data_IF_847823796989
#
_entry.id   IF_847823796989
#
_cell.length_a   1.000
_cell.length_b   1.000
_cell.length_c   1.000
_cell.angle_alpha   90.00
_cell.angle_beta   90.00
_cell.angle_gamma   90.00
#
_symmetry.space_group_name_H-M   'P 1'
#
loop_
_entity.id
_entity.type
_entity.pdbx_description
1 polymer ?
#
# COMPACT_ATOMS: atom_id res chain seq x y z
N UNK A 1 2.45 -4.30 -6.54
CA UNK A 1 3.03 -2.82 -7.16
C UNK A 1 2.41 -2.75 -8.37
N UNK A 2 2.37 -1.25 -8.95
CA UNK A 2 1.62 -0.80 -10.47
C UNK A 2 1.92 0.33 -10.17
N UNK A 3 1.40 0.97 -11.21
CA UNK A 3 1.79 2.75 -11.69
C UNK A 3 0.65 3.41 -11.44
N UNK A 4 -0.48 2.94 -10.81
CA UNK A 4 -1.42 3.41 -10.70
C UNK A 4 -2.00 3.92 -8.78
N UNK A 5 -1.58 3.12 -8.33
CA UNK A 5 -1.68 3.25 -7.05
C UNK A 5 -0.01 3.61 -6.33
N UNK A 6 1.32 3.37 -6.87
CA UNK A 6 2.14 4.10 -6.12
C UNK A 6 2.10 4.91 -6.62
N UNK A 7 3.61 5.72 -5.46
CA UNK A 7 3.57 7.33 -5.84
C UNK A 7 4.55 6.99 -7.18
N UNK A 8 4.98 8.42 -7.62
CA UNK A 8 5.71 8.39 -8.88
C UNK A 8 7.40 7.87 -8.08
N UNK A 9 8.19 7.35 -8.55
CA UNK A 9 9.48 7.31 -8.19
C UNK A 9 9.88 6.61 -8.80
N UNK A 10 11.63 6.44 -9.39
CA UNK A 10 12.55 5.66 -10.07
C UNK A 10 12.23 4.21 -9.74
N UNK A 11 12.99 3.38 -11.12
CA UNK A 11 12.52 2.14 -10.79
C UNK A 11 13.31 1.36 -11.83
N UNK A 12 14.18 0.65 -11.18
CA UNK A 12 15.36 0.32 -11.82
C UNK A 12 14.87 -1.10 -12.86
N UNK A 13 15.88 -1.14 -14.13
CA UNK A 13 15.23 -2.27 -15.11
C UNK A 13 15.34 -3.35 -14.38
N UNK A 14 15.68 -3.98 -13.55
CA UNK A 14 14.92 -5.41 -12.98
C UNK A 14 14.08 -5.44 -12.35
N UNK A 15 13.29 -4.31 -12.62
CA UNK A 15 12.11 -4.37 -11.49
C UNK A 15 11.08 -4.03 -12.84
N UNK A 16 9.99 -5.42 -12.51
CA UNK A 16 9.07 -5.17 -13.35
C UNK A 16 7.57 -5.31 -12.53
N UNK A 17 6.49 -4.49 -12.84
CA UNK A 17 5.14 -3.81 -12.30
C UNK A 17 4.21 -5.11 -12.43
N UNK A 18 4.06 -5.97 -12.08
CA UNK A 18 2.90 -6.59 -12.37
C UNK A 18 2.04 -6.76 -10.87
N UNK A 19 0.96 -5.64 -10.57
CA UNK A 19 0.09 -5.29 -9.63
C UNK A 19 -0.93 -6.26 -9.88
N UNK A 20 -1.86 -6.77 -9.20
CA UNK A 20 -3.60 -7.44 -10.29
C UNK A 20 -3.03 -8.62 -10.50
N UNK A 21 -2.38 -9.19 -10.44
CA UNK A 21 -2.31 -10.84 -11.12
C UNK A 21 -3.82 -11.56 -11.24
N UNK A 22 -4.50 -11.21 -9.80
CA UNK A 22 -5.82 -11.81 -9.87
C UNK A 22 -7.25 -11.25 -10.05
N UNK A 23 -6.78 -10.43 -11.15
CA UNK A 23 -7.80 -9.03 -11.48
C UNK A 23 -9.11 -9.96 -12.30
N UNK A 24 -8.62 -10.74 -13.29
CA UNK A 24 -9.22 -11.65 -14.28
C UNK A 24 -9.96 -13.11 -13.42
N UNK A 25 -9.87 -13.75 -12.29
CA UNK A 25 -10.03 -14.53 -11.54
C UNK A 25 -11.61 -14.28 -11.36
N UNK A 26 -12.89 -15.24 -12.16
CA UNK A 26 -13.91 -14.51 -12.04
C UNK A 26 -14.66 -16.20 -11.87
N UNK A 27 -15.55 -16.59 -10.35
CA UNK A 27 -16.24 -17.33 -10.67
C UNK A 27 -17.80 -16.91 -9.96
N UNK A 28 -18.78 -17.56 -10.95
CA UNK A 28 -20.31 -17.56 -10.49
C UNK A 28 -20.07 -17.80 -8.83
N UNK A 29 -21.24 -16.90 -8.15
CA UNK A 29 -21.28 -16.74 -6.83
C UNK A 29 -22.41 -18.41 -6.26
N UNK A 30 -21.79 -18.99 -5.27
CA UNK A 30 -23.51 -19.98 -4.41
C UNK A 30 -24.23 -19.34 -4.76
N UNK A 31 -25.49 -19.88 -5.50
CA UNK A 31 -26.76 -19.58 -5.05
C UNK A 31 -27.33 -19.02 -3.99
N UNK A 32 -26.77 -19.57 -2.96
CA UNK A 32 -27.33 -18.86 -1.55
C UNK A 32 -26.70 -17.24 -1.08
N UNK A 33 -25.44 -17.60 -1.69
CA UNK A 33 -24.64 -16.21 -1.32
C UNK A 33 -24.94 -14.99 -2.62
N UNK A 34 -25.82 -15.31 -3.76
CA UNK A 34 -25.86 -14.57 -4.73
C UNK A 34 -27.32 -14.07 -4.16
N UNK A 35 -28.28 -14.98 -3.65
CA UNK A 35 -29.81 -14.30 -3.33
C UNK A 35 -29.35 -13.20 -2.08
N UNK A 36 -28.30 -13.27 -0.86
CA UNK A 36 -27.84 -12.71 -0.21
C UNK A 36 -27.44 -11.08 -0.50
N UNK A 37 -26.60 -11.07 -1.72
CA UNK A 37 -26.24 -10.23 -2.21
C UNK A 37 -27.08 -9.27 -3.41
N UNK A 38 -28.48 -9.90 -3.91
CA UNK A 38 -28.99 -9.54 -4.53
C UNK A 38 -29.96 -8.09 -4.34
N UNK A 39 -29.96 -7.80 -3.11
CA UNK A 39 -30.61 -6.94 -2.51
C UNK A 39 -30.74 -5.49 -3.45
N UNK A 40 -31.57 -4.58 -3.02
CA UNK A 40 -31.22 -3.20 -3.86
C UNK A 40 -30.95 -2.36 -3.11
N UNK A 41 -30.33 -2.11 -1.93
CA UNK A 41 -29.16 -1.63 -1.33
C UNK A 41 -27.71 -1.94 -1.83
N UNK A 42 -27.68 -3.06 -1.93
CA UNK A 42 -26.80 -3.40 -2.63
C UNK A 42 -25.67 -4.11 -1.16
N UNK A 43 -24.80 -4.50 -1.04
CA UNK A 43 -23.90 -5.22 -0.08
C UNK A 43 -22.88 -4.80 0.39
N UNK A 44 -22.10 -5.06 1.38
CA UNK A 44 -20.82 -4.41 2.54
C UNK A 44 -19.76 -6.08 2.07
N UNK A 45 -18.64 -5.72 1.86
CA UNK A 45 -17.38 -7.20 1.84
C UNK A 45 -16.87 -6.21 3.24
N UNK A 46 -16.76 -7.59 3.86
CA UNK A 46 -15.83 -6.88 5.34
C UNK A 46 -14.85 -8.42 5.16
N UNK A 47 -13.49 -7.92 5.53
CA UNK A 47 -12.62 -9.07 5.87
C UNK A 47 -11.07 -8.09 6.57
N UNK A 48 -10.66 -8.30 7.35
CA UNK A 48 -9.45 -8.17 7.80
C UNK A 48 -8.22 -9.15 7.07
N UNK A 49 -8.18 -10.21 6.26
CA UNK A 49 -7.03 -10.96 6.12
C UNK A 49 -7.27 -12.28 6.68
N UNK A 50 -6.23 -12.98 6.39
CA UNK A 50 -6.33 -14.32 7.40
C UNK A 50 -5.53 -14.21 8.21
N UNK A 51 -4.51 -13.15 8.68
CA UNK A 51 -3.89 -12.66 9.57
C UNK A 51 -4.86 -12.58 11.04
N UNK A 52 -5.64 -12.15 10.80
CA UNK A 52 -6.73 -11.55 11.84
C UNK A 52 -7.97 -12.58 11.68
N UNK A 53 -7.57 -13.66 13.21
CA UNK A 53 -9.05 -14.58 13.21
C UNK A 53 -10.39 -14.13 13.97
N UNK A 54 -10.14 -13.36 14.46
CA UNK A 54 -11.34 -12.37 15.44
C UNK A 54 -10.73 -11.19 16.03
N UNK A 55 -11.33 -10.17 16.71
CA UNK A 55 -11.37 -9.43 16.84
C UNK A 55 -12.45 -9.33 18.42
N UNK A 56 -11.53 -8.55 19.16
CA UNK A 56 -11.86 -8.45 20.64
C UNK A 56 -13.70 -7.85 20.77
N UNK A 57 -14.44 -8.69 21.69
CA UNK A 57 -16.01 -8.61 21.78
C UNK A 57 -16.18 -7.09 21.58
N UNK A 58 -15.37 -5.57 22.15
CA UNK A 58 -16.09 -4.68 22.63
C UNK A 58 -15.73 -4.25 20.65
N UNK A 59 -14.61 -4.58 20.15
CA UNK A 59 -14.76 -3.69 19.13
C UNK A 59 -15.72 -4.57 18.28
N UNK A 60 -15.72 -5.44 18.38
CA UNK A 60 -17.25 -6.70 17.44
C UNK A 60 -18.31 -5.92 17.10
N UNK A 61 -18.41 -5.75 18.84
CA UNK A 61 -19.93 -4.80 19.05
C UNK A 61 -20.09 -3.78 17.98
N UNK A 62 -18.90 -2.75 18.27
CA UNK A 62 -18.90 -1.54 17.37
C UNK A 62 -19.54 -1.73 15.85
N UNK A 63 -18.70 -2.89 15.33
CA UNK A 63 -18.71 -2.96 13.81
C UNK A 63 -20.41 -3.63 13.99
N UNK A 64 -20.96 -4.74 14.25
CA UNK A 64 -22.50 -4.91 14.45
C UNK A 64 -23.54 -4.06 15.03
N UNK A 65 -23.31 -2.82 15.70
CA UNK A 65 -23.60 -1.93 16.36
C UNK A 65 -23.93 -0.99 14.75
N UNK A 66 -22.88 -0.61 14.16
CA UNK A 66 -23.02 0.34 12.81
C UNK A 66 -23.87 -0.83 11.75
N UNK A 67 -23.30 -2.00 11.41
CA UNK A 67 -23.89 -2.23 10.50
C UNK A 67 -25.48 -2.60 10.84
N UNK A 68 -26.03 -2.79 11.88
CA UNK A 68 -27.38 -2.17 12.23
C UNK A 68 -27.71 -1.13 11.59
N UNK A 69 -27.31 -0.20 11.67
CA UNK A 69 -27.46 1.15 11.17
C UNK A 69 -27.65 1.17 9.65
N UNK A 70 -27.00 0.18 8.97
CA UNK A 70 -27.12 0.35 7.34
C UNK A 70 -28.00 -0.21 6.57
N UNK A 71 -28.68 0.16 5.62
CA UNK A 71 -29.13 -0.86 4.71
C UNK A 71 -29.01 -1.59 3.85
N UNK A 72 -27.86 -2.15 3.66
CA UNK A 72 -26.64 -2.76 3.10
C UNK A 72 -26.68 -4.03 3.70
N UNK A 73 -26.90 -5.17 3.29
CA UNK A 73 -26.33 -6.34 3.50
C UNK A 73 -24.58 -6.40 4.33
N UNK A 74 -24.26 -7.68 4.77
CA UNK A 74 -23.12 -7.42 5.23
C UNK A 74 -22.27 -8.73 4.92
N UNK A 75 -21.31 -9.32 3.75
CA UNK A 75 -20.77 -10.22 4.20
C UNK A 75 -19.60 -10.09 4.61
N UNK A 76 -19.21 -10.94 5.84
CA UNK A 76 -18.16 -10.72 7.23
C UNK A 76 -17.50 -12.30 7.28
N UNK A 77 -15.98 -11.51 6.65
CA UNK A 77 -15.43 -13.06 7.31
C UNK A 77 -14.56 -13.08 8.40
N UNK A 78 -15.52 -13.88 9.43
CA UNK A 78 -14.79 -13.67 10.91
C UNK A 78 -15.16 -15.34 11.27
N UNK A 79 -13.98 -15.25 12.21
CA UNK A 79 -13.62 -16.76 12.38
C UNK A 79 -13.35 -17.07 14.09
N UNK A 80 -13.79 -16.00 15.00
CA UNK A 80 -13.91 -15.94 16.10
C UNK A 80 -15.15 -16.75 16.70
N UNK A 81 -15.32 -16.74 17.87
CA UNK A 81 -16.85 -17.05 18.47
C UNK A 81 -17.85 -15.98 17.79
N UNK A 82 -18.45 -17.03 17.07
CA UNK A 82 -19.94 -16.30 16.94
C UNK A 82 -20.62 -15.69 17.93
N UNK A 83 -20.82 -14.46 17.96
CA UNK A 83 -21.86 -13.98 19.04
C UNK A 83 -23.37 -14.61 19.19
N UNK A 84 -23.96 -14.52 20.10
CA UNK A 84 -25.40 -15.08 20.58
C UNK A 84 -26.66 -14.47 19.61
N UNK A 85 -26.12 -13.31 19.30
CA UNK A 85 -26.95 -12.57 18.20
C UNK A 85 -26.43 -11.39 17.84
N UNK A 86 -26.98 -11.13 16.27
CA UNK A 86 -26.08 -9.97 15.50
C UNK A 86 -27.53 -9.74 14.48
N UNK A 87 -27.33 -9.04 13.78
CA UNK A 87 -28.15 -8.12 12.78
C UNK A 87 -28.37 -8.77 11.86
N UNK A 88 -29.71 -9.08 11.16
CA UNK A 88 -30.29 -10.16 10.40
C UNK A 88 -29.36 -9.64 8.96
N UNK A 89 -29.20 -8.08 8.52
CA UNK A 89 -28.17 -8.10 7.30
C UNK A 89 -27.03 -8.61 7.63
N UNK A 90 -26.27 -8.97 8.30
CA UNK A 90 -25.27 -9.38 8.09
C UNK A 90 -25.00 -11.50 8.35
N UNK A 91 -23.82 -11.76 7.32
CA UNK A 91 -24.06 -13.23 6.99
C UNK A 91 -22.41 -13.17 7.46
N UNK A 92 -22.16 -14.10 8.70
CA UNK A 92 -20.92 -14.37 8.82
C UNK A 92 -20.24 -15.57 8.51
N UNK A 93 -18.92 -15.54 7.71
CA UNK A 93 -18.62 -16.54 7.17
C UNK A 93 -17.12 -16.82 7.22
N UNK A 94 -16.44 -18.32 7.54
CA UNK A 94 -15.13 -18.85 7.54
C UNK A 94 -14.64 -18.44 6.48
N UNK A 95 -15.41 -18.20 5.56
CA UNK A 95 -14.40 -18.12 4.52
C UNK A 95 -15.31 -17.53 3.11
N UNK A 96 -14.49 -16.60 2.95
CA UNK A 96 -15.45 -15.41 1.75
C UNK A 96 -14.80 -15.53 0.20
N UNK A 97 -15.55 -15.40 -0.68
CA UNK A 97 -15.25 -15.41 -2.41
C UNK A 97 -15.01 -14.47 -2.57
N UNK A 98 -13.33 -13.29 -1.89
CA UNK A 98 -13.82 -11.79 -1.85
C UNK A 98 -13.66 -11.10 -3.62
N UNK A 99 -12.70 -11.94 -4.25
CA UNK A 99 -12.66 -11.48 -5.40
C UNK A 99 -13.97 -11.84 -6.40
N UNK A 100 -14.67 -12.81 -6.16
CA UNK A 100 -15.76 -13.05 -6.62
C UNK A 100 -17.04 -11.74 -6.01
N UNK A 101 -17.16 -12.02 -4.67
CA UNK A 101 -18.23 -10.77 -4.34
C UNK A 101 -17.78 -9.22 -5.07
N UNK A 102 -16.67 -9.12 -4.55
CA UNK A 102 -15.56 -7.62 -5.24
C UNK A 102 -16.67 -7.28 -6.60
N UNK A 103 -16.31 -8.74 -7.35
CA UNK A 103 -16.73 -8.42 -8.81
C UNK A 103 -18.28 -8.36 -9.04
N UNK A 104 -18.73 -8.33 -7.88
CA UNK A 104 -20.76 -8.36 -8.17
C UNK A 104 -21.10 -6.61 -8.43
N UNK A 105 -22.27 -6.69 -9.08
CA UNK A 105 -22.52 -5.21 -9.20
C UNK A 105 -23.05 -4.48 -8.20
N UNK A 106 -23.46 -5.44 -7.38
CA UNK A 106 -24.11 -5.12 -5.78
C UNK A 106 -22.96 -4.71 -4.98
N UNK A 107 -21.70 -4.82 -5.45
CA UNK A 107 -20.65 -4.03 -3.91
C UNK A 107 -20.88 -2.71 -3.85
N UNK A 108 -20.56 -2.03 -2.83
CA UNK A 108 -21.05 -0.79 -2.85
C UNK A 108 -19.60 -0.61 -1.94
N UNK A 109 -19.02 -1.03 -1.02
CA UNK A 109 -17.73 -0.86 -0.21
C UNK A 109 -17.47 -2.07 0.21
N UNK A 110 -15.61 -2.23 0.27
CA UNK A 110 -15.01 -2.91 0.89
C UNK A 110 -14.31 -2.85 2.25
N UNK A 111 -14.56 -2.87 3.09
CA UNK A 111 -14.04 -3.00 4.50
C UNK A 111 -12.69 -4.22 4.46
N UNK A 112 -11.84 -3.33 4.77
CA UNK A 112 -10.15 -4.24 5.05
C UNK A 112 -9.46 -3.71 5.26
N UNK A 113 -8.14 -4.44 6.25
CA UNK A 113 -7.16 -4.05 6.51
C UNK A 113 -6.15 -3.31 5.62
N UNK A 114 -6.20 -3.22 4.36
CA UNK A 114 -5.58 -2.47 3.38
C UNK A 114 -4.37 -4.03 3.03
N UNK A 115 -4.17 -4.87 2.83
CA UNK A 115 -3.35 -6.17 2.55
C UNK A 115 -3.53 -5.49 1.15
N UNK A 116 -2.20 -6.01 0.70
CA UNK A 116 -1.89 -5.82 -0.98
C UNK A 116 -3.10 -6.11 -2.16
N UNK A 117 -2.82 -7.81 -1.70
CA UNK A 117 -4.29 -8.42 -2.44
C UNK A 117 -5.36 -8.09 -2.82
N UNK A 118 -6.16 -7.41 -1.58
CA UNK A 118 -7.31 -7.38 -1.14
C UNK A 118 -7.48 -5.70 -1.84
N UNK A 119 -6.33 -4.96 -1.57
CA UNK A 119 -6.48 -3.92 -2.20
C UNK A 119 -6.85 -3.81 -3.87
N UNK A 120 -5.73 -4.30 -4.48
CA UNK A 120 -5.98 -4.78 -5.99
C UNK A 120 -7.31 -5.23 -6.25
N UNK A 121 -7.41 -6.53 -5.45
CA UNK A 121 -9.48 -6.97 -5.79
C UNK A 121 -10.10 -6.04 -6.00
N UNK A 122 -10.29 -5.21 -4.93
CA UNK A 122 -10.69 -3.90 -4.55
C UNK A 122 -11.24 -2.78 -6.24
N UNK A 123 -9.73 -2.71 -6.26
CA UNK A 123 -9.30 -1.79 -7.09
C UNK A 123 -9.88 -2.52 -8.65
N UNK A 124 -9.50 -3.99 -8.74
CA UNK A 124 -10.07 -3.80 -9.89
C UNK A 124 -11.49 -4.16 -10.17
N UNK A 125 -12.25 -4.27 -9.32
CA UNK A 125 -13.67 -4.33 -9.19
C UNK A 125 -13.86 -3.16 -9.09
N UNK A 126 -13.27 -1.90 -8.90
CA UNK A 126 -13.49 -0.44 -8.70
C UNK A 126 -14.74 -0.49 -7.96
N UNK A 127 -14.15 -0.96 -6.42
CA UNK A 127 -15.22 -0.86 -5.14
C UNK A 127 -14.76 -0.01 -4.28
N UNK A 128 -14.70 1.35 -3.51
CA UNK A 128 -14.49 2.12 -2.25
C UNK A 128 -13.86 1.28 -1.58
N UNK A 129 -13.37 1.99 -0.51
CA UNK A 129 -12.99 1.05 0.54
C UNK A 129 -12.65 1.85 2.39
N UNK A 130 -12.85 0.92 2.92
CA UNK A 130 -13.26 1.44 4.25
C UNK A 130 -11.71 0.47 5.01
N UNK A 131 -10.82 1.22 4.98
CA UNK A 131 -9.25 0.66 5.20
C UNK A 131 -8.56 0.69 6.68
N UNK A 132 -8.75 0.02 7.42
CA UNK A 132 -8.00 -0.16 8.80
C UNK A 132 -6.81 -1.17 9.33
N UNK A 133 -5.85 -0.63 8.32
CA UNK A 133 -4.62 -0.72 8.51
C UNK A 133 -4.55 -1.56 10.02
N UNK A 134 -3.28 -2.42 10.36
CA UNK A 134 -2.88 -3.14 11.19
C UNK A 134 -1.37 -3.23 11.18
N UNK A 135 -0.74 -3.99 10.61
CA UNK A 135 0.62 -4.14 10.27
C UNK A 135 1.22 -4.21 8.79
N UNK A 136 2.53 -4.21 9.20
CA UNK A 136 3.44 -4.34 7.72
C UNK A 136 3.38 -3.16 6.94
N UNK A 137 3.09 -3.63 5.58
CA UNK A 137 2.92 -2.83 4.69
C UNK A 137 1.31 -1.71 4.28
N UNK A 138 0.79 -1.96 5.30
CA UNK A 138 -0.98 -1.75 5.36
C UNK A 138 -1.09 -0.23 5.12
N UNK A 139 -0.42 -0.10 6.02
CA UNK A 139 -0.79 2.15 6.73
C UNK A 139 -0.09 2.42 5.05
N UNK A 140 0.82 2.03 4.65
CA UNK A 140 1.40 2.41 3.21
C UNK A 140 0.39 2.62 2.00
N UNK A 141 -0.02 1.11 2.12
CA UNK A 141 -0.96 1.05 0.75
C UNK A 141 -2.52 1.68 1.29
N UNK A 142 -2.52 1.46 2.47
CA UNK A 142 -3.79 2.84 2.60
C UNK A 142 -3.88 4.31 2.59
N UNK A 143 -2.45 4.66 2.78
CA UNK A 143 -2.25 6.45 2.15
C UNK A 143 -2.00 6.36 0.64
N UNK A 144 -1.59 5.42 0.14
CA UNK A 144 -1.53 5.30 -1.39
C UNK A 144 -2.78 5.52 -1.60
N UNK A 145 -4.02 4.73 -1.45
CA UNK A 145 -5.68 4.62 -2.15
C UNK A 145 -6.19 5.59 -1.19
N UNK A 146 -5.85 6.54 -0.15
CA UNK A 146 -6.92 7.50 0.49
C UNK A 146 -6.17 8.36 -0.20
N UNK A 147 -4.96 8.78 -0.64
CA UNK A 147 -4.66 10.14 -1.12
C UNK A 147 -5.26 10.13 -2.61
N UNK A 148 -5.82 9.12 -3.17
CA UNK A 148 -6.18 9.26 -4.71
C UNK A 148 -8.27 9.06 -4.70
N UNK A 149 -8.51 9.40 -3.39
CA UNK A 149 -9.88 9.81 -2.89
C UNK A 149 -10.80 8.74 -3.33
N UNK A 150 -9.98 7.06 -3.04
CA UNK A 150 -10.66 5.97 -2.89
C UNK A 150 -11.21 4.96 -2.06
N UNK A 151 -10.87 5.97 -1.02
CA UNK A 151 -11.10 4.97 0.30
C UNK A 151 -11.00 6.22 1.73
N UNK A 152 -11.36 5.50 2.45
CA UNK A 152 -11.16 6.33 3.79
C UNK A 152 -10.01 5.63 4.37
N UNK A 153 -9.37 5.77 5.65
CA UNK A 153 -8.55 5.41 6.60
C UNK A 153 -9.47 5.47 8.00
N UNK A 154 -9.52 4.60 8.91
CA UNK A 154 -9.82 4.46 10.22
C UNK A 154 -8.52 3.40 11.26
N UNK A 155 -8.73 4.18 12.30
CA UNK A 155 -7.41 3.80 12.95
C UNK A 155 -8.57 2.29 13.81
N UNK A 156 -8.68 1.22 13.71
CA UNK A 156 -9.01 0.20 14.35
C UNK A 156 -8.92 -0.01 16.17
N UNK A 157 -7.91 0.35 16.55
CA UNK A 157 -7.66 0.28 18.21
C UNK A 157 -8.45 1.70 18.72
N UNK A 158 -8.47 2.35 18.24
CA UNK A 158 -9.78 3.70 18.60
C UNK A 158 -11.09 3.61 17.54
N UNK A 159 -11.62 2.97 16.62
CA UNK A 159 -12.84 2.47 16.18
C UNK A 159 -14.09 2.86 16.92
N UNK A 160 -15.12 3.84 16.62
CA UNK A 160 -16.45 4.08 17.15
C UNK A 160 -17.23 3.48 16.25
N UNK A 161 -18.75 3.48 16.98
CA UNK A 161 -19.43 3.17 16.16
C UNK A 161 -20.35 4.48 14.71
N UNK A 162 -19.73 5.47 15.60
CA UNK A 162 -19.96 7.04 14.78
C UNK A 162 -18.88 6.79 13.39
N UNK A 163 -17.80 7.26 13.63
CA UNK A 163 -16.92 6.86 13.07
C UNK A 163 -16.93 5.75 11.73
N UNK A 164 -17.05 4.39 12.25
CA UNK A 164 -17.22 3.52 10.88
C UNK A 164 -18.74 3.81 10.26
N UNK A 165 -19.71 4.56 10.61
CA UNK A 165 -20.82 4.80 9.62
C UNK A 165 -20.51 6.24 9.01
N UNK A 166 -19.83 7.22 9.53
CA UNK A 166 -19.38 7.83 8.54
C UNK A 166 -18.46 7.82 7.77
N UNK A 167 -17.48 6.54 7.80
CA UNK A 167 -16.51 6.59 6.43
C UNK A 167 -17.23 5.52 5.92
N UNK A 168 -18.48 4.47 5.99
CA UNK A 168 -19.46 3.74 5.16
C UNK A 168 -20.15 4.75 4.46
N UNK A 169 -20.66 5.64 4.80
CA UNK A 169 -21.57 6.76 4.25
C UNK A 169 -20.87 7.76 3.46
N UNK A 170 -20.01 8.03 3.39
CA UNK A 170 -18.60 8.52 3.38
C UNK A 170 -18.63 7.56 1.52
N UNK A 171 -18.11 6.41 1.83
CA UNK A 171 -17.09 5.60 0.58
C UNK A 171 -18.98 5.41 -0.38
N UNK A 172 -19.72 5.03 0.39
CA UNK A 172 -21.25 4.18 -0.26
C UNK A 172 -22.09 5.61 -1.35
N UNK A 173 -22.30 6.63 -0.28
CA UNK A 173 -23.08 7.99 -0.62
C UNK A 173 -22.17 8.73 -1.74
N UNK A 174 -21.13 9.02 -1.05
CA UNK A 174 -20.44 10.04 -1.87
C UNK A 174 -19.58 9.95 -3.04
N UNK A 175 -20.44 9.94 -4.31
CA UNK A 175 -19.89 9.52 -5.53
C UNK A 175 -18.49 9.80 -5.79
N UNK A 176 -18.02 10.84 -5.52
CA UNK A 176 -16.22 10.89 -5.94
C UNK A 176 -15.62 9.85 -5.58
N UNK A 177 -16.05 8.78 -4.25
CA UNK A 177 -15.42 8.27 -3.46
C UNK A 177 -15.48 6.90 -5.03
N UNK A 178 -16.51 6.54 -5.51
CA UNK A 178 -16.81 5.63 -6.37
C UNK A 178 -16.19 5.85 -7.72
N UNK A 179 -16.46 7.23 -8.08
CA UNK A 179 -15.92 7.44 -9.42
C UNK A 179 -14.09 7.82 -9.54
N UNK A 180 -13.52 7.89 -8.23
CA UNK A 180 -12.18 8.32 -8.41
C UNK A 180 -11.86 6.66 -8.44
N UNK A 181 -12.61 5.83 -8.12
CA UNK A 181 -11.98 4.08 -7.95
C UNK A 181 -12.43 3.81 -9.43
N UNK A 182 -13.48 3.84 -9.64
CA UNK A 182 -13.74 3.24 -10.93
C UNK A 182 -12.83 4.00 -12.17
N UNK A 183 -12.28 5.16 -11.63
CA UNK A 183 -11.01 5.71 -12.96
C UNK A 183 -9.28 5.44 -12.69
N UNK A 184 -9.52 4.76 -11.28
CA UNK A 184 -7.86 4.11 -10.95
C UNK A 184 -8.65 2.65 -11.94
N UNK A 185 -9.62 2.15 -11.47
CA UNK A 185 -9.86 0.85 -12.07
C UNK A 185 -9.26 0.22 -13.82
N UNK A 186 -10.49 1.64 -14.82
CA UNK A 186 -9.55 1.70 -15.61
C UNK A 186 -8.18 2.09 -15.93
N UNK A 187 -7.51 2.68 -15.66
CA UNK A 187 -6.02 3.12 -15.27
C UNK A 187 -5.26 1.76 -15.10
N UNK A 188 -5.41 1.28 -13.98
CA UNK A 188 -4.98 0.00 -13.63
C UNK A 188 -5.03 -1.36 -14.96
N UNK A 189 -6.47 -1.45 -15.21
CA UNK A 189 -6.39 -2.31 -16.24
C UNK A 189 -5.96 -1.91 -17.84
N UNK A 190 -5.76 -0.42 -18.27
CA UNK A 190 -5.62 -0.36 -19.35
C UNK A 190 -3.75 -0.40 -19.36
N UNK A 191 -3.29 -1.84 -19.50
CA UNK A 191 -2.05 -2.43 -20.02
C UNK A 191 -2.24 -3.19 -20.82
N UNK A 192 -1.13 -3.17 -22.04
CA UNK A 192 -0.44 -3.76 -23.05
C UNK A 192 -0.60 -5.48 -22.85
N UNK A 193 -0.59 -5.57 -21.74
CA UNK A 193 0.15 -7.36 -21.47
C UNK A 193 -0.31 -7.72 -20.15
N UNK A 194 -1.42 -9.09 -19.63
CA UNK A 194 -1.46 -9.02 -18.63
C UNK A 194 -1.02 -9.68 -17.81
N UNK A 195 -1.00 -9.25 -16.38
CA UNK A 195 -0.10 -9.66 -15.02
C UNK A 195 0.68 -10.52 -15.32
N UNK A 196 -0.17 -11.63 -15.54
CA UNK A 196 0.49 -13.27 -15.16
C UNK A 196 1.12 -13.31 -16.94
N UNK A 197 0.72 -13.14 -17.51
CA UNK A 197 1.64 -13.49 -18.72
C UNK A 197 2.57 -12.55 -19.29
N UNK A 198 2.65 -11.25 -18.20
CA UNK A 198 4.39 -10.16 -18.05
C UNK A 198 5.09 -11.33 -16.96
N UNK A 199 4.62 -11.98 -15.99
CA UNK A 199 5.57 -12.32 -14.97
C UNK A 199 5.92 -13.62 -15.70
N UNK A 200 4.99 -14.58 -16.20
CA UNK A 200 5.60 -15.34 -16.78
C UNK A 200 6.91 -15.20 -17.88
N UNK A 201 6.75 -14.19 -18.95
CA UNK A 201 7.30 -13.80 -19.66
C UNK A 201 8.92 -13.19 -19.07
N UNK A 202 8.83 -12.56 -18.04
CA UNK A 202 10.16 -12.34 -17.55
C UNK A 202 11.00 -13.27 -16.33
N UNK A 203 10.02 -14.15 -15.54
CA UNK A 203 10.63 -15.70 -15.20
C UNK A 203 11.20 -15.92 -16.30
N UNK A 204 10.75 -16.44 -17.35
CA UNK A 204 11.81 -17.66 -18.29
C UNK A 204 12.52 -16.49 -19.46
N UNK A 205 12.44 -14.95 -18.76
CA UNK A 205 13.25 -14.29 -19.61
C UNK A 205 15.10 -14.50 -18.81
N UNK A 206 14.33 -14.33 -17.42
CA UNK A 206 15.94 -14.28 -16.60
C UNK A 206 16.13 -16.14 -16.60
N UNK A 207 15.52 -16.75 -16.86
CA UNK A 207 15.90 -18.01 -17.11
C UNK A 207 16.84 -18.71 -18.36
N UNK A 208 16.52 -18.09 -19.67
CA UNK A 208 16.86 -17.72 -21.00
C UNK A 208 18.41 -17.16 -20.85
N UNK A 209 18.89 -16.34 -20.11
CA UNK A 209 19.48 -15.51 -19.79
C UNK A 209 20.71 -15.51 -18.65
N UNK A 210 20.35 -16.74 -18.01
CA UNK A 210 21.04 -17.27 -17.02
C UNK A 210 21.20 -16.27 -15.81
N UNK A 211 20.24 -15.56 -15.17
CA UNK A 211 19.88 -14.77 -14.32
C UNK A 211 20.11 -12.92 -14.87
N UNK A 212 20.14 -12.37 -15.91
CA UNK A 212 20.28 -11.18 -16.90
C UNK A 212 20.83 -10.28 -16.00
N UNK A 213 21.84 -10.51 -15.86
CA UNK A 213 23.02 -9.71 -15.05
C UNK A 213 23.11 -8.32 -15.65
N UNK A 214 23.15 -8.41 -17.12
CA UNK A 214 22.80 -6.60 -17.44
C UNK A 214 22.32 -6.16 -17.04
N UNK A 215 20.56 -6.19 -16.16
CA UNK A 215 20.06 -5.56 -15.62
C UNK A 215 19.96 -5.55 -14.14
N UNK A 216 21.00 -5.62 -13.57
CA UNK A 216 21.55 -5.84 -12.09
C UNK A 216 21.76 -4.49 -11.82
N UNK A 217 21.58 -3.39 -11.39
CA UNK A 217 22.04 -2.35 -10.53
C UNK A 217 23.63 -3.02 -9.61
N UNK A 218 24.78 -2.24 -10.03
CA UNK A 218 25.77 -2.18 -9.23
C UNK A 218 26.16 -2.26 -7.86
N UNK A 219 24.81 -1.89 -7.45
CA UNK A 219 24.81 -1.41 -5.90
C UNK A 219 24.89 -2.90 -5.16
N UNK A 220 24.83 -3.79 -5.72
CA UNK A 220 25.04 -5.15 -5.52
C UNK A 220 25.95 -5.80 -4.73
N UNK A 221 26.79 -5.15 -5.74
CA UNK A 221 28.63 -6.18 -6.14
C UNK A 221 29.47 -4.86 -4.56
N UNK A 222 28.94 -3.41 -4.50
CA UNK A 222 29.51 -2.55 -3.52
C UNK A 222 29.59 -3.13 -2.19
N UNK A 223 30.74 -2.48 -1.65
CA UNK A 223 31.03 -3.13 -0.09
C UNK A 223 30.42 -1.95 0.45
N UNK A 224 30.38 -2.03 1.84
CA UNK A 224 29.98 -0.93 2.77
C UNK A 224 30.32 0.31 2.70
N UNK A 225 31.94 0.61 2.35
CA UNK A 225 32.34 1.78 2.28
C UNK A 225 32.04 2.60 0.98
N UNK A 226 31.88 1.64 0.08
CA UNK A 226 31.54 2.37 -1.49
C UNK A 226 30.27 2.55 -1.68
N UNK A 227 29.33 1.81 -0.67
CA UNK A 227 27.69 2.47 -0.95
C UNK A 227 27.66 3.49 -0.04
N UNK A 228 28.70 3.91 0.98
CA UNK A 228 27.96 5.42 1.48
C UNK A 228 29.04 6.06 1.47
N UNK A 229 30.00 6.02 0.21
CA UNK A 229 30.83 7.09 -0.36
C UNK A 229 31.69 7.48 0.70
N UNK A 230 32.56 6.53 1.78
CA UNK A 230 33.10 6.88 2.95
C UNK A 230 34.45 7.07 2.22
N UNK A 231 34.71 6.78 0.90
CA UNK A 231 36.08 6.75 0.77
C UNK A 231 36.52 8.17 -0.18
N UNK A 232 35.13 8.45 -1.36
CA UNK A 232 35.01 10.02 -1.44
C UNK A 232 35.28 10.87 -0.64
N UNK A 233 34.28 10.72 0.60
CA UNK A 233 34.33 11.60 1.45
C UNK A 233 35.70 11.73 2.19
N UNK A 234 36.12 10.35 2.83
CA UNK A 234 37.87 11.15 2.96
C UNK A 234 38.87 11.86 2.08
N UNK A 235 39.01 11.22 0.77
CA UNK A 235 39.62 11.91 0.41
C UNK A 235 38.65 13.49 -0.30
N UNK A 236 37.77 14.26 0.12
CA UNK A 236 37.07 15.38 -0.19
C UNK A 236 37.52 16.37 0.78
N UNK A 237 37.10 15.25 1.92
CA UNK A 237 37.89 15.51 3.31
C UNK A 237 39.41 16.37 3.82
N UNK A 238 40.37 15.45 3.18
CA UNK A 238 41.85 15.57 3.20
C UNK A 238 41.90 16.74 2.20
N UNK A 239 41.77 17.41 1.10
CA UNK A 239 41.97 17.85 0.73
C UNK A 239 41.03 19.69 0.90
N UNK A 240 40.19 19.26 1.50
CA UNK A 240 39.62 20.72 2.30
C UNK A 240 40.51 20.54 3.08
N UNK A 241 41.18 19.79 4.11
CA UNK A 241 42.02 20.33 5.44
C UNK A 241 43.61 20.68 4.55
N UNK A 242 43.56 20.14 3.42
CA UNK A 242 44.92 21.10 2.80
C UNK A 242 44.90 22.12 2.46
N UNK A 243 43.92 22.78 1.95
CA UNK A 243 43.66 24.13 1.75
C UNK A 243 43.42 24.95 3.06
N UNK A 244 42.63 24.39 4.05
CA UNK A 244 42.39 25.26 5.19
C UNK A 244 44.21 25.14 5.57
N UNK A 245 44.95 24.25 5.61
CA UNK A 245 46.17 24.19 6.26
C UNK A 245 47.01 25.56 5.47
N UNK A 246 46.88 25.36 4.15
CA UNK A 246 47.58 26.06 3.38
C UNK A 246 47.52 27.89 3.53
N UNK A 247 45.80 27.68 3.58
CA UNK A 247 45.24 29.05 3.55
C UNK A 247 46.23 30.34 5.52
N UNK A 248 46.30 29.18 6.54
CA UNK A 248 45.96 29.10 7.84
C UNK A 248 47.83 29.42 7.61
N UNK A 249 48.55 29.01 6.80
CA UNK A 249 50.37 29.17 7.19
C UNK A 249 50.79 29.97 6.05
N UNK A 250 49.96 30.45 5.29
CA UNK A 250 49.71 31.75 4.27
C UNK A 250 49.81 33.20 5.10
N UNK A 251 48.47 33.09 5.72
CA UNK A 251 48.34 33.79 6.60
C UNK A 251 48.70 34.34 7.85
N UNK A 252 49.37 33.39 8.68
CA UNK A 252 50.44 33.27 9.63
C UNK A 252 51.36 33.92 8.83
N UNK A 253 52.59 33.24 7.52
CA UNK A 253 53.40 34.37 7.01
C UNK A 253 53.36 35.51 6.47
N UNK A 254 51.96 36.14 6.06
CA UNK A 254 52.13 37.75 6.03
C UNK A 254 51.45 38.46 7.22
N UNK A 255 51.09 37.45 8.23
CA UNK A 255 51.48 38.22 9.74
C UNK A 255 52.55 38.06 10.26
N UNK A 256 53.30 37.62 10.08
CA UNK A 256 55.07 37.23 10.71
C UNK A 256 55.91 38.34 10.18
N UNK A 257 56.11 39.71 11.10
CA UNK A 257 56.92 40.65 11.13
C UNK A 257 58.15 39.99 11.22
N UNK A 258 59.38 39.95 10.31
CA UNK A 258 60.52 39.86 10.63
C UNK A 258 61.09 40.52 12.12
N UNK A 259 61.62 40.30 12.96
CA UNK A 259 61.77 41.48 13.95
C UNK A 259 63.28 41.21 13.29
N UNK A 260 64.28 42.63 12.82
CA UNK A 260 65.14 43.43 12.44
C UNK A 260 65.86 43.34 13.88
N UNK A 261 66.73 42.03 13.44
CA UNK A 261 67.72 42.72 14.29
C UNK A 261 68.58 43.78 14.64
N UNK A 262 68.77 44.31 15.71
CA UNK A 262 69.19 46.11 16.21
C UNK A 262 70.61 46.01 15.44
N UNK A 263 71.59 45.96 14.79
CA UNK A 263 72.53 45.72 14.92
C UNK A 263 73.31 46.97 16.15
N UNK A 264 73.93 46.39 17.13
CA UNK A 264 74.94 47.55 18.10
C UNK A 264 76.31 47.60 17.06
N UNK A 265 76.36 48.86 17.14
CA UNK A 265 77.52 49.10 16.97
C UNK A 265 78.36 49.60 18.56
#
# INVERSE_FOLDING_TARGET
MDFTLEFPRPITPNVVLVGGINCNVRHPLPKDLESWVSGEHGFVVFTLGTMVSDLPEETTSVFLEAFRQIPQTVIWRYTGQVPDSFPENVKLMKWVPQNDLLAHPGARAFITHAGSHGLFEGLCHGVPMVMMPILGDQPDNAVKLASRGAGVVLDIYSITTESLLQGLNEVINDTRYKENMQKLSALHKDRPVDPLDLSVYWTEFVMRHKGAKHLRPAVHDLNWLQYYCLDVIAVLATLVLFFVILIVKCLKLCFWKPSRKRKQD
#
